data_IF_875336727194
#
_entry.id   IF_875336727194
#
_cell.length_a   1.000
_cell.length_b   1.000
_cell.length_c   1.000
_cell.angle_alpha   90.00
_cell.angle_beta   90.00
_cell.angle_gamma   90.00
#
_symmetry.space_group_name_H-M   'P 1'
#
loop_
_entity.id
_entity.type
_entity.pdbx_description
1 polymer ?
#
# COMPACT_ATOMS: atom_id res chain seq x y z
N UNK A 1 14.87 -12.99 -6.19
CA UNK A 1 14.88 -12.47 -5.56
C UNK A 1 16.22 -11.76 -5.83
N UNK A 2 16.39 -10.47 -5.19
CA UNK A 2 17.26 -9.23 -5.06
C UNK A 2 17.61 -9.57 -3.29
N UNK A 3 18.72 -9.77 -4.04
CA UNK A 3 19.97 -9.52 -2.11
C UNK A 3 19.40 -8.76 -1.33
N UNK A 4 18.76 -7.44 -1.49
CA UNK A 4 17.63 -6.51 -0.49
C UNK A 4 16.21 -6.43 -0.16
N UNK A 5 15.79 -7.83 -0.99
CA UNK A 5 14.77 -8.00 -0.71
C UNK A 5 14.08 -9.20 0.57
N UNK A 6 13.80 -9.00 1.93
CA UNK A 6 13.59 -10.00 2.67
C UNK A 6 11.54 -9.77 2.73
N UNK A 7 11.44 -10.94 3.04
CA UNK A 7 10.11 -11.36 4.13
C UNK A 7 9.97 -11.88 5.03
N UNK A 8 9.43 -11.01 5.99
CA UNK A 8 9.06 -11.53 7.27
C UNK A 8 8.02 -12.13 7.49
N UNK A 9 7.15 -13.41 8.19
CA UNK A 9 6.05 -14.31 8.36
C UNK A 9 6.27 -13.68 10.14
N UNK A 10 4.77 -12.86 9.34
CA UNK A 10 4.13 -12.59 10.94
C UNK A 10 3.11 -13.78 11.23
N UNK A 11 2.97 -14.46 12.43
CA UNK A 11 2.42 -15.55 12.92
C UNK A 11 0.90 -15.16 13.70
N UNK A 12 -0.50 -15.23 13.31
CA UNK A 12 -1.48 -14.89 13.70
C UNK A 12 -2.28 -15.30 13.55
N UNK A 13 -2.44 -16.73 13.13
CA UNK A 13 -3.55 -18.32 13.34
C UNK A 13 -4.11 -17.65 11.97
N UNK A 14 -5.08 -17.61 11.62
CA UNK A 14 -5.99 -17.70 10.10
C UNK A 14 -5.61 -16.13 9.61
N UNK A 15 -4.91 -15.37 10.78
CA UNK A 15 -4.85 -13.93 9.87
C UNK A 15 -3.20 -13.64 9.86
N UNK A 16 -2.32 -14.75 9.81
CA UNK A 16 -1.01 -14.86 9.97
C UNK A 16 -0.75 -14.15 8.17
N UNK A 17 0.53 -13.09 7.68
CA UNK A 17 0.86 -12.55 6.72
C UNK A 17 2.49 -12.00 6.79
N UNK A 18 2.68 -11.43 5.39
CA UNK A 18 3.79 -11.44 4.90
C UNK A 18 4.40 -9.92 5.06
N UNK A 19 5.53 -9.59 5.96
CA UNK A 19 5.61 -7.92 5.42
C UNK A 19 7.37 -8.51 4.66
N UNK A 20 6.98 -7.49 3.75
CA UNK A 20 8.06 -7.27 2.36
C UNK A 20 9.21 -6.17 2.66
N UNK A 21 10.16 -6.15 2.69
CA UNK A 21 10.88 -5.21 3.02
C UNK A 21 11.90 -5.01 1.93
N UNK A 22 11.89 -3.91 1.40
CA UNK A 22 12.81 -3.77 0.87
C UNK A 22 12.96 -2.41 -0.28
N UNK A 23 14.11 -1.98 -1.14
CA UNK A 23 13.94 -1.00 -1.49
C UNK A 23 13.00 -0.53 -2.52
N UNK A 24 12.28 0.42 -3.24
CA UNK A 24 11.39 0.46 -4.58
C UNK A 24 10.33 -0.26 -4.49
N UNK A 25 9.65 -0.91 -3.07
CA UNK A 25 8.34 -1.61 -3.23
C UNK A 25 7.01 -0.82 -3.06
N UNK A 26 7.23 0.26 -2.93
CA UNK A 26 6.02 1.71 -3.52
C UNK A 26 5.95 1.52 -5.31
N UNK A 27 6.83 1.23 -5.69
CA UNK A 27 6.70 2.04 -7.37
C UNK A 27 6.27 0.43 -7.99
N UNK A 28 6.26 -0.83 -6.83
CA UNK A 28 5.57 -2.58 -7.38
C UNK A 28 4.83 -3.22 -6.80
N UNK A 29 4.26 -1.72 -5.69
CA UNK A 29 3.32 -2.08 -4.80
C UNK A 29 1.95 -2.62 -5.70
N UNK A 30 1.40 -2.39 -6.86
CA UNK A 30 0.18 -2.83 -7.42
C UNK A 30 0.33 -4.28 -8.03
N UNK A 31 1.30 -4.97 -8.28
CA UNK A 31 1.82 -6.10 -8.57
C UNK A 31 2.00 -7.43 -7.48
N UNK A 32 2.68 -6.97 -6.26
CA UNK A 32 2.58 -7.46 -5.17
C UNK A 32 1.00 -7.67 -4.28
N UNK A 33 -0.24 -6.54 -4.62
CA UNK A 33 -1.56 -6.56 -4.20
C UNK A 33 -1.93 -7.28 -5.14
N UNK A 34 -2.29 -7.13 -5.93
CA UNK A 34 -2.62 -7.91 -7.58
C UNK A 34 -2.15 -9.49 -7.48
N UNK A 35 -1.34 -9.98 -7.17
CA UNK A 35 -1.03 -10.84 -6.52
C UNK A 35 -2.17 -11.65 -5.88
N UNK A 36 -2.01 -11.06 -4.57
CA UNK A 36 -2.95 -11.63 -3.48
C UNK A 36 -4.66 -11.37 -3.40
N UNK A 37 -4.78 -9.72 -3.85
CA UNK A 37 -6.12 -9.62 -3.55
C UNK A 37 -7.01 -9.70 -5.31
N UNK A 38 -8.31 -10.71 -5.19
CA UNK A 38 -9.08 -10.44 -6.18
C UNK A 38 -10.18 -9.28 -5.99
N UNK A 39 -9.74 -8.11 -6.95
CA UNK A 39 -9.94 -6.85 -6.94
C UNK A 39 -10.01 -5.99 -7.85
N UNK A 40 -10.84 -5.39 -8.60
CA UNK A 40 -10.07 -4.31 -9.27
C UNK A 40 -10.72 -2.89 -8.98
N UNK A 41 -10.67 -2.16 -8.11
CA UNK A 41 -11.10 -0.92 -7.24
C UNK A 41 -10.67 -0.90 -6.00
N UNK A 42 -9.53 -0.13 -5.40
CA UNK A 42 -8.90 0.24 -4.28
C UNK A 42 -9.20 1.84 -3.63
N UNK A 43 -9.24 1.67 -2.48
CA UNK A 43 -9.77 3.43 -1.91
C UNK A 43 -7.88 3.32 -1.11
N UNK A 44 -7.17 4.68 -1.27
CA UNK A 44 -6.13 4.83 -0.59
C UNK A 44 -6.18 6.08 0.48
N UNK A 45 -5.96 5.61 1.75
CA UNK A 45 -5.88 6.79 2.34
C UNK A 45 -4.53 6.90 3.21
N UNK A 46 -4.30 8.17 2.97
CA UNK A 46 -3.46 8.85 3.50
C UNK A 46 -3.37 10.37 4.11
N UNK A 47 -2.31 10.46 4.68
CA UNK A 47 -2.09 11.74 5.16
C UNK A 47 -1.59 12.99 4.05
N UNK A 48 -1.59 14.39 4.08
CA UNK A 48 -0.88 14.95 3.38
C UNK A 48 0.64 15.17 2.90
N UNK A 49 1.60 14.98 4.68
CA UNK A 49 2.89 14.62 4.13
C UNK A 49 3.54 13.58 3.24
N UNK A 50 2.41 12.18 3.70
CA UNK A 50 2.95 10.79 3.00
C UNK A 50 2.28 10.47 1.89
N UNK A 51 1.00 11.58 1.53
CA UNK A 51 0.22 11.17 0.10
C UNK A 51 1.05 12.28 -1.03
N UNK A 52 1.80 13.88 -0.29
CA UNK A 52 2.53 14.51 -1.80
C UNK A 52 3.96 13.92 -1.77
N UNK A 53 4.30 12.51 -1.09
CA UNK A 53 5.61 11.71 -1.22
C UNK A 53 4.86 10.34 -2.08
N UNK A 54 4.09 10.18 -1.72
CA UNK A 54 4.26 8.38 -2.38
C UNK A 54 3.13 8.51 -3.11
N UNK A 55 1.72 9.00 -3.11
CA UNK A 55 0.40 8.78 -3.96
C UNK A 55 0.38 8.70 -4.95
N UNK A 56 1.21 9.43 -5.95
CA UNK A 56 1.74 9.52 -7.24
C UNK A 56 1.98 7.64 -7.67
N UNK A 57 3.41 7.17 -7.16
CA UNK A 57 4.04 6.25 -7.96
C UNK A 57 3.02 5.17 -6.96
N UNK A 58 2.62 5.26 -5.71
CA UNK A 58 1.77 4.19 -5.48
C UNK A 58 0.13 3.99 -6.90
N UNK A 59 -0.07 4.65 -6.70
CA UNK A 59 -1.12 4.97 -7.80
C UNK A 59 -1.27 4.51 -8.92
N UNK A 60 0.12 5.07 -9.66
CA UNK A 60 0.54 4.54 -11.10
C UNK A 60 0.83 2.61 -11.30
N UNK A 61 1.60 2.80 -9.78
CA UNK A 61 1.64 0.88 -9.89
C UNK A 61 0.33 0.28 -9.48
N UNK A 62 -0.45 0.49 -9.09
CA UNK A 62 -2.22 0.14 -8.94
C UNK A 62 -3.13 0.01 -9.90
N UNK A 63 -2.74 0.92 -11.02
CA UNK A 63 -3.57 1.03 -12.02
C UNK A 63 -2.49 0.18 -13.50
N UNK A 64 -1.60 0.61 -13.56
CA UNK A 64 -0.68 -0.34 -14.17
C UNK A 64 -1.51 -1.84 -14.17
N UNK A 65 -1.31 -2.82 -13.00
CA UNK A 65 -2.54 -3.80 -12.76
C UNK A 65 -3.68 -3.70 -13.05
N UNK A 66 -4.35 -2.62 -13.83
CA UNK A 66 -6.21 -2.29 -13.97
C UNK A 66 -6.62 -2.59 -12.76
N UNK A 67 -5.97 -1.82 -11.72
CA UNK A 67 -6.72 -2.32 -10.24
C UNK A 67 -7.06 -0.27 -10.37
N UNK A 68 -8.64 0.39 -10.30
CA UNK A 68 -8.73 2.13 -10.36
C UNK A 68 -8.75 1.94 -9.07
N UNK A 69 -7.66 3.11 -8.53
CA UNK A 69 -7.82 3.72 -7.63
C UNK A 69 -8.53 4.86 -6.75
N UNK A 70 -9.38 5.25 -5.97
CA UNK A 70 -9.82 6.47 -4.98
C UNK A 70 -8.94 6.71 -3.94
N UNK A 71 -8.59 7.98 -3.97
CA UNK A 71 -7.41 8.53 -3.08
C UNK A 71 -8.29 8.99 -1.90
N UNK A 72 -8.17 9.07 -1.02
CA UNK A 72 -8.73 10.27 0.29
C UNK A 72 -7.36 10.50 1.30
N UNK A 73 -6.65 11.90 0.69
CA UNK A 73 -6.28 12.83 1.62
C UNK A 73 -6.71 13.39 2.74
N UNK A 74 -5.71 13.23 4.30
CA UNK A 74 -6.61 13.65 5.24
C UNK A 74 -5.58 14.64 5.77
N UNK A 75 -5.83 15.63 6.63
CA UNK A 75 -4.68 16.32 7.75
C UNK A 75 -4.53 15.53 8.16
N UNK A 76 -2.52 16.08 8.45
CA UNK A 76 -1.65 15.33 9.39
C UNK A 76 -1.96 15.72 10.32
N UNK A 77 -1.83 14.54 11.29
CA UNK A 77 -1.32 14.38 12.49
C UNK A 77 -2.34 13.47 13.43
N UNK A 78 -2.08 13.10 14.63
CA UNK A 78 -3.11 12.55 15.50
C UNK A 78 -4.22 12.83 15.73
N UNK A 79 -4.77 14.30 15.77
CA UNK A 79 -5.41 14.58 15.59
C UNK A 79 -7.04 14.34 14.66
N UNK A 80 -6.47 13.79 13.98
CA UNK A 80 -7.09 13.98 12.73
C UNK A 80 -8.01 12.02 12.84
N UNK A 81 -7.25 11.25 14.02
CA UNK A 81 -7.90 9.82 14.08
C UNK A 81 -8.63 10.03 15.18
N UNK A 82 -9.60 10.53 14.67
CA UNK A 82 -11.17 10.38 15.58
C UNK A 82 -12.55 9.86 14.40
N UNK A 83 -13.27 9.34 15.26
CA UNK A 83 -14.64 9.15 14.53
C UNK A 83 -15.63 10.00 13.96
N UNK A 84 -15.48 11.22 14.27
CA UNK A 84 -15.92 12.62 13.23
C UNK A 84 -15.25 12.42 11.82
#
# INVERSE_FOLDING_TARGET
>A
MSELEKTVRVELGDRSYDILIGPGLIARAGKEIAARLKGKRMAVITDENVGGRYLADLTASLEAEGIAVHALTLPAGEKTKSFD
#
